data_IF_085864391020
#
_entry.id   IF_085864391020
#
_cell.length_a   1.000
_cell.length_b   1.000
_cell.length_c   1.000
_cell.angle_alpha   90.00
_cell.angle_beta   90.00
_cell.angle_gamma   90.00
#
_symmetry.space_group_name_H-M   'P 1'
#
loop_
_entity.id
_entity.type
_entity.pdbx_description
1 polymer ?
#
# COMPACT_ATOMS: atom_id res chain seq x y z
N UNK A 1 7.50 -13.75 13.70
CA UNK A 1 7.01 -13.31 12.37
C UNK A 1 5.38 -12.80 12.34
N UNK A 2 4.90 -13.38 12.93
CA UNK A 2 3.05 -13.26 13.05
C UNK A 2 3.01 -11.76 13.88
N UNK A 3 4.06 -11.55 14.93
CA UNK A 3 3.80 -10.10 15.20
C UNK A 3 4.05 -8.92 14.17
N UNK A 4 3.90 -9.43 13.38
CA UNK A 4 4.63 -7.73 12.42
C UNK A 4 3.09 -7.44 11.58
N UNK A 5 2.02 -8.62 11.54
CA UNK A 5 0.70 -8.44 10.66
C UNK A 5 -0.20 -8.12 12.33
N UNK A 6 0.06 -8.20 13.39
CA UNK A 6 -0.91 -7.44 14.24
C UNK A 6 -1.22 -6.15 14.19
N UNK A 7 -2.55 -5.91 14.09
CA UNK A 7 -3.75 -4.80 13.68
C UNK A 7 -4.03 -4.68 12.26
N UNK A 8 -3.26 -5.49 11.43
CA UNK A 8 -3.35 -4.93 9.93
C UNK A 8 -4.80 -5.46 9.66
N UNK A 9 -5.52 -6.41 9.92
CA UNK A 9 -6.83 -7.02 9.83
C UNK A 9 -7.94 -5.56 10.53
N UNK A 10 -7.32 -5.11 11.17
CA UNK A 10 -8.08 -3.62 12.05
C UNK A 10 -8.16 -2.35 11.27
N UNK A 11 -6.76 -2.12 10.51
CA UNK A 11 -6.60 -1.42 9.60
C UNK A 11 -7.16 -1.11 8.57
N UNK A 12 -7.42 -2.73 7.29
CA UNK A 12 -7.83 -2.83 6.77
C UNK A 12 -9.49 -2.95 6.68
N UNK A 13 -10.14 -3.44 8.09
CA UNK A 13 -11.34 -3.16 7.92
C UNK A 13 -11.68 -1.80 8.24
N UNK A 14 -11.03 -0.89 8.73
CA UNK A 14 -11.28 0.37 9.07
C UNK A 14 -11.56 1.29 7.99
N UNK A 15 -10.55 0.60 6.55
CA UNK A 15 -10.42 1.42 5.51
C UNK A 15 -11.41 0.65 4.39
N UNK A 16 -12.32 -0.43 4.77
CA UNK A 16 -13.39 -1.06 4.12
C UNK A 16 -14.54 -0.46 4.57
N UNK A 17 -15.41 0.43 2.98
CA UNK A 17 -16.88 0.78 3.82
C UNK A 17 -17.74 -0.34 3.68
N UNK A 18 -17.58 -1.73 3.53
CA UNK A 18 -17.94 -2.59 3.52
C UNK A 18 -17.17 -3.83 3.39
N UNK A 19 -17.51 -5.06 3.84
CA UNK A 19 -16.96 -6.72 3.79
C UNK A 19 -15.99 -6.40 2.46
N UNK A 20 -14.42 -6.43 2.55
CA UNK A 20 -13.43 -6.43 1.12
C UNK A 20 -13.20 -7.80 0.85
N UNK A 21 -12.72 -8.01 -0.40
CA UNK A 21 -12.09 -9.37 -0.72
C UNK A 21 -10.71 -9.35 -1.18
N UNK A 22 -9.92 -9.71 -0.17
CA UNK A 22 -8.29 -9.37 -0.27
C UNK A 22 -8.23 -10.16 -1.25
N UNK A 23 -6.88 -9.21 -2.27
CA UNK A 23 -6.47 -10.39 -3.19
C UNK A 23 -4.45 -9.88 -2.46
N UNK A 24 -3.90 -11.27 -2.19
CA UNK A 24 -2.65 -11.28 -1.98
C UNK A 24 -2.26 -11.88 -2.96
N UNK A 25 -0.28 -12.04 -2.79
CA UNK A 25 0.48 -13.51 -3.43
C UNK A 25 -0.16 -14.91 -1.95
N UNK A 26 0.58 -15.71 -2.64
CA UNK A 26 0.53 -16.73 -2.01
C UNK A 26 1.68 -17.04 -0.58
N UNK A 27 1.99 -15.81 -0.08
CA UNK A 27 2.67 -15.90 1.07
C UNK A 27 2.41 -15.79 2.08
N UNK A 28 2.29 -16.96 2.74
CA UNK A 28 1.73 -18.16 3.99
C UNK A 28 1.70 -17.04 5.14
N UNK A 29 2.28 -15.51 5.18
CA UNK A 29 1.75 -15.08 5.98
C UNK A 29 0.61 -14.41 5.87
N UNK A 30 -0.46 -14.43 5.16
CA UNK A 30 -2.08 -14.33 4.63
C UNK A 30 -2.66 -15.39 5.25
N UNK A 31 -2.41 -16.85 5.46
CA UNK A 31 -3.23 -18.15 5.47
C UNK A 31 -4.30 -17.50 6.73
N UNK A 32 -5.28 -17.98 6.59
CA UNK A 32 -6.56 -17.74 7.75
C UNK A 32 -6.37 -16.19 8.01
N UNK A 33 -6.18 -15.21 6.90
CA UNK A 33 -7.03 -14.08 7.08
C UNK A 33 -8.16 -13.37 6.58
N UNK A 34 -8.94 -14.30 5.61
CA UNK A 34 -10.36 -14.59 5.66
C UNK A 34 -11.28 -14.82 6.77
N UNK A 35 -10.56 -15.15 8.13
CA UNK A 35 -11.14 -15.88 9.43
C UNK A 35 -11.31 -14.15 9.93
N UNK A 36 -10.88 -13.25 10.03
CA UNK A 36 -11.25 -11.92 10.45
C UNK A 36 -12.14 -11.04 9.76
N UNK A 37 -13.04 -10.48 10.99
CA UNK A 37 -14.03 -9.16 10.54
C UNK A 37 -13.91 -8.37 9.93
N UNK A 38 -14.83 -8.37 9.00
CA UNK A 38 -14.43 -7.11 7.59
C UNK A 38 -13.83 -7.73 6.46
N UNK A 39 -13.43 -8.76 6.69
CA UNK A 39 -12.71 -9.45 5.37
C UNK A 39 -13.64 -10.59 4.47
N UNK A 40 -14.29 -11.01 3.36
CA UNK A 40 -15.35 -11.40 2.69
C UNK A 40 -14.62 -12.75 2.24
N UNK A 41 -13.35 -12.36 1.49
CA UNK A 41 -12.73 -13.31 1.11
C UNK A 41 -11.45 -13.50 1.14
N UNK A 42 -10.49 -14.02 0.85
CA UNK A 42 -9.11 -14.03 0.83
C UNK A 42 -9.00 -15.16 -0.81
N UNK A 43 -8.19 -13.75 -1.30
CA UNK A 43 -8.08 -14.79 -2.79
C UNK A 43 -6.21 -14.43 -3.28
N UNK A 44 -5.49 -15.90 -2.65
CA UNK A 44 -4.36 -15.79 -3.23
C UNK A 44 -4.02 -16.37 -4.81
N UNK A 45 -3.43 -15.17 -5.19
CA UNK A 45 -3.01 -15.02 -7.05
C UNK A 45 -1.78 -15.38 -7.00
N UNK A 46 -1.43 -16.45 -7.43
CA UNK A 46 -0.36 -17.36 -8.20
C UNK A 46 0.04 -17.04 -9.48
N UNK A 47 1.27 -17.37 -9.71
CA UNK A 47 1.40 -16.95 -11.33
C UNK A 47 1.43 -18.40 -12.08
N UNK A 48 0.78 -19.16 -11.36
CA UNK A 48 0.13 -20.81 -11.61
C UNK A 48 -0.71 -20.65 -12.13
N UNK A 49 -2.12 -20.29 -11.50
CA UNK A 49 -3.49 -20.54 -11.44
C UNK A 49 -4.35 -19.52 -12.28
N UNK A 50 -3.87 -18.19 -11.85
CA UNK A 50 -5.06 -17.16 -12.10
C UNK A 50 -3.96 -15.90 -11.71
N UNK A 51 -3.51 -14.85 -13.45
CA UNK A 51 -2.73 -13.72 -13.46
C UNK A 51 -3.64 -12.71 -13.68
N UNK A 52 -5.05 -12.47 -13.41
CA UNK A 52 -5.62 -11.35 -12.83
C UNK A 52 -6.98 -11.53 -12.16
N UNK A 53 -7.56 -10.83 -11.46
CA UNK A 53 -8.95 -11.16 -10.96
C UNK A 53 -9.73 -9.70 -10.69
N UNK A 54 -10.46 -9.48 -11.72
CA UNK A 54 -10.60 -8.40 -11.88
C UNK A 54 -9.34 -6.88 -12.54
N UNK A 55 -9.55 -5.98 -11.82
CA UNK A 55 -8.65 -5.12 -11.81
C UNK A 55 -7.39 -5.13 -11.15
N UNK A 56 -7.04 -6.62 -9.90
CA UNK A 56 -5.80 -6.64 -9.38
C UNK A 56 -5.11 -7.09 -9.81
N UNK A 57 -4.13 -7.09 -10.81
CA UNK A 57 -3.16 -7.14 -11.31
C UNK A 57 -1.62 -7.44 -10.05
N UNK A 58 -1.16 -8.60 -9.70
CA UNK A 58 -0.09 -8.90 -9.21
C UNK A 58 1.68 -8.30 -9.49
N UNK A 59 1.11 -7.84 -10.83
CA UNK A 59 2.56 -6.95 -11.49
C UNK A 59 2.41 -5.71 -11.33
N UNK A 60 1.45 -5.12 -11.50
CA UNK A 60 1.04 -3.98 -11.21
C UNK A 60 1.52 -3.34 -9.47
N UNK A 61 1.12 -4.10 -8.38
CA UNK A 61 1.30 -4.03 -7.27
C UNK A 61 2.88 -3.99 -7.03
N UNK A 62 3.32 -5.41 -7.50
CA UNK A 62 5.45 -5.42 -7.79
C UNK A 62 5.97 -4.52 -8.04
N UNK A 63 5.68 -4.11 -9.48
CA UNK A 63 6.03 -2.82 -10.04
C UNK A 63 5.43 -1.66 -9.47
N UNK A 64 4.49 -0.95 -8.88
CA UNK A 64 4.67 -0.48 -7.80
C UNK A 64 5.99 -0.43 -6.41
N UNK A 65 5.57 -1.55 -6.21
CA UNK A 65 6.14 -1.47 -4.75
C UNK A 65 7.92 -1.69 -4.96
N UNK A 66 8.43 -2.19 -6.14
CA UNK A 66 10.09 -2.15 -6.58
C UNK A 66 10.09 -0.38 -6.96
N UNK A 67 9.33 0.03 -7.89
CA UNK A 67 9.42 1.47 -7.64
C UNK A 67 9.47 2.45 -6.54
N UNK A 68 8.58 1.89 -5.59
CA UNK A 68 8.71 2.93 -4.51
C UNK A 68 10.12 2.18 -3.90
N UNK A 69 10.47 1.28 -3.56
CA UNK A 69 11.37 0.68 -2.70
C UNK A 69 12.58 1.54 -3.29
N UNK A 70 12.80 1.56 -4.55
CA UNK A 70 14.21 2.72 -5.01
C UNK A 70 13.96 4.21 -5.17
N UNK A 71 12.81 4.35 -4.78
CA UNK A 71 12.56 5.98 -4.40
C UNK A 71 12.76 6.42 -2.73
N UNK A 72 12.54 5.35 -1.88
CA UNK A 72 12.60 5.32 -0.54
C UNK A 72 13.98 5.11 -0.10
N UNK A 73 14.82 4.38 -0.80
CA UNK A 73 16.17 4.06 -0.86
C UNK A 73 16.75 5.79 -0.69
N UNK A 74 16.67 6.39 -1.37
CA UNK A 74 17.61 7.55 -1.00
C UNK A 74 17.33 8.45 0.15
N UNK A 75 16.34 7.58 1.41
CA UNK A 75 16.21 8.75 2.59
C UNK A 75 16.83 7.49 3.39
N UNK A 76 17.93 6.49 3.28
CA UNK A 76 18.57 5.66 3.99
C UNK A 76 17.73 5.10 4.67
N UNK A 77 16.18 4.61 4.65
CA UNK A 77 15.61 4.13 5.69
C UNK A 77 14.44 4.94 6.25
N UNK A 78 13.32 4.81 5.99
CA UNK A 78 11.86 5.46 6.58
C UNK A 78 11.33 4.60 7.55
N UNK A 79 11.09 5.00 8.59
CA UNK A 79 10.09 4.75 10.01
C UNK A 79 8.87 4.59 8.99
N UNK A 80 8.42 3.03 9.89
CA UNK A 80 7.21 3.42 9.55
C UNK A 80 5.59 4.44 9.78
N UNK A 81 6.02 5.07 10.77
CA UNK A 81 5.03 5.58 11.48
C UNK A 81 5.40 6.65 10.58
N UNK A 82 6.38 7.39 9.75
CA UNK A 82 6.34 8.66 8.65
C UNK A 82 6.33 8.04 7.17
N UNK A 83 5.96 6.73 6.91
CA UNK A 83 5.35 6.55 5.70
C UNK A 83 4.88 7.36 4.64
N UNK A 84 3.41 7.51 5.15
CA UNK A 84 2.58 8.29 4.44
C UNK A 84 3.04 9.84 4.05
N UNK A 85 3.93 10.33 4.58
CA UNK A 85 4.35 11.71 4.72
C UNK A 85 5.43 11.44 3.56
N UNK A 86 5.99 10.74 3.46
CA UNK A 86 6.74 10.05 2.27
C UNK A 86 6.17 10.17 0.82
N UNK A 87 4.89 9.09 0.97
CA UNK A 87 4.26 8.68 -0.09
C UNK A 87 3.41 9.93 -0.47
N UNK A 88 3.03 11.01 0.27
CA UNK A 88 2.42 11.74 0.31
C UNK A 88 3.35 12.75 -0.79
N UNK A 89 4.29 13.19 -0.18
CA UNK A 89 5.60 13.98 -1.03
C UNK A 89 6.28 13.45 -2.15
N UNK A 90 5.66 11.66 -2.44
CA UNK A 90 6.29 11.41 -3.88
C UNK A 90 4.95 11.58 -4.81
N UNK A 91 3.81 11.64 -4.35
CA UNK A 91 2.49 12.10 -5.20
C UNK A 91 2.70 13.18 -5.60
N UNK A 92 3.06 14.51 -4.77
CA UNK A 92 3.07 15.55 -5.09
C UNK A 92 4.37 15.53 -6.42
N UNK A 93 5.67 15.23 -6.01
CA UNK A 93 6.53 15.14 -6.88
C UNK A 93 6.20 14.62 -8.47
N UNK A 94 5.58 13.33 -8.26
CA UNK A 94 4.55 12.84 -9.82
C UNK A 94 3.89 13.81 -10.27
N UNK A 95 2.79 14.33 -9.28
CA UNK A 95 1.41 14.93 -10.10
C UNK A 95 1.91 16.76 -10.25
N UNK A 96 3.01 17.21 -10.24
CA UNK A 96 3.22 19.07 -10.33
C UNK A 96 4.66 18.63 -10.34
N UNK A 97 5.49 18.31 -11.32
CA UNK A 97 7.01 17.89 -11.36
C UNK A 97 7.69 19.48 -11.49
N UNK A 98 7.07 20.67 -11.52
CA UNK A 98 7.72 21.74 -12.29
C UNK A 98 6.96 22.60 -11.03
N UNK A 99 6.17 22.51 -10.15
CA UNK A 99 5.98 23.65 -9.69
C UNK A 99 5.60 23.11 -7.78
N UNK A 100 6.20 21.50 -7.09
CA UNK A 100 6.21 20.88 -6.07
C UNK A 100 6.64 22.07 -5.42
N UNK A 101 7.72 22.54 -5.16
CA UNK A 101 8.48 23.82 -4.99
C UNK A 101 7.94 24.68 -3.56
N UNK A 102 6.77 25.07 -5.19
CA UNK A 102 6.29 26.41 -5.06
C UNK A 102 5.12 26.08 -4.23
N UNK A 103 4.52 25.34 -4.22
CA UNK A 103 3.40 24.57 -3.92
C UNK A 103 3.54 24.38 -2.21
N UNK A 104 4.67 23.71 -1.98
CA UNK A 104 5.01 23.58 -0.51
C UNK A 104 5.30 24.53 0.42
N UNK A 105 5.48 25.99 -0.31
CA UNK A 105 5.95 27.28 0.21
C UNK A 105 4.45 27.92 0.19
N UNK A 106 3.58 27.82 -0.57
CA UNK A 106 2.65 28.51 -0.31
C UNK A 106 1.38 27.92 0.72
N UNK A 107 1.43 26.49 0.76
CA UNK A 107 0.81 25.48 2.09
C UNK A 107 1.27 26.31 3.47
N UNK A 108 2.41 26.99 4.18
CA UNK A 108 2.75 26.91 5.12
C UNK A 108 2.67 28.66 4.77
N UNK A 109 2.16 29.17 4.08
CA UNK A 109 1.45 30.73 4.17
C UNK A 109 -0.12 30.93 4.65
N UNK A 110 -0.18 30.08 4.51
CA UNK A 110 -1.56 29.60 4.80
C UNK A 110 -2.34 29.05 5.81
N UNK A 111 -1.41 29.23 6.74
CA UNK A 111 -2.00 28.55 8.28
C UNK A 111 -1.39 29.53 9.29
#
# INVERSE_FOLDING_TARGET
MRENLQDVDEEIADKGDKTVILCTDDYTIYDEIDEYDGIDAHLAITHDETYVIGDAHVNSCENRHSFLRQWLAKFRGVSKHHLQGYLNFLSLLLNDRTDWFSKILSYESSR
#
